data_IF_850424856146
#
_entry.id   IF_850424856146
#
_cell.length_a   1.000
_cell.length_b   1.000
_cell.length_c   1.000
_cell.angle_alpha   90.00
_cell.angle_beta   90.00
_cell.angle_gamma   90.00
#
_symmetry.space_group_name_H-M   'P 1'
#
loop_
_entity.id
_entity.type
_entity.pdbx_description
1 polymer ?
#
# COMPACT_ATOMS: atom_id res chain seq x y z
N UNK A 1 20.30 17.97 -11.34
CA UNK A 1 19.17 17.53 -11.33
C UNK A 1 18.56 16.48 -10.41
N UNK A 2 18.40 16.28 -9.61
CA UNK A 2 18.31 15.22 -8.95
C UNK A 2 17.55 14.12 -9.61
N UNK A 3 17.68 12.67 -9.22
CA UNK A 3 17.03 11.97 -10.28
C UNK A 3 15.82 11.59 -9.30
N UNK A 4 14.84 11.34 -9.89
CA UNK A 4 13.54 10.71 -9.41
C UNK A 4 14.00 8.97 -9.13
N UNK A 5 13.46 8.63 -8.10
CA UNK A 5 13.61 7.13 -8.05
C UNK A 5 12.60 7.28 -7.40
N UNK A 6 12.20 5.33 -7.07
CA UNK A 6 11.00 4.67 -6.66
C UNK A 6 10.62 5.23 -5.15
N UNK A 7 12.05 5.71 -4.07
CA UNK A 7 11.08 6.22 -2.97
C UNK A 7 10.80 7.78 -2.85
N UNK A 8 10.70 8.37 -4.10
CA UNK A 8 10.21 9.71 -4.69
C UNK A 8 8.49 9.79 -4.72
N UNK A 9 8.18 8.52 -5.12
CA UNK A 9 6.76 7.96 -5.53
C UNK A 9 6.15 8.69 -4.10
N UNK A 10 4.74 9.68 -4.27
CA UNK A 10 3.92 9.72 -3.32
C UNK A 10 3.61 9.05 -2.43
N UNK A 11 2.39 8.47 -2.46
CA UNK A 11 2.08 7.34 -1.98
C UNK A 11 2.86 6.74 -1.21
N UNK A 12 3.48 6.06 -1.30
CA UNK A 12 4.85 5.71 -0.41
C UNK A 12 5.68 6.18 0.09
N UNK A 13 6.39 7.23 -0.18
CA UNK A 13 7.06 8.34 0.62
C UNK A 13 6.53 8.57 1.81
N UNK A 14 5.26 9.24 1.48
CA UNK A 14 4.44 10.24 2.72
C UNK A 14 3.98 9.08 3.66
N UNK A 15 3.43 7.59 2.98
CA UNK A 15 2.72 6.87 3.98
C UNK A 15 4.36 6.21 4.73
N UNK A 16 5.13 6.35 4.02
CA UNK A 16 6.53 5.81 4.92
C UNK A 16 6.69 6.62 6.12
N UNK A 17 7.09 8.03 6.00
CA UNK A 17 7.09 9.17 6.90
C UNK A 17 6.14 8.67 8.33
N UNK A 18 4.52 8.81 7.94
CA UNK A 18 3.50 8.28 8.76
C UNK A 18 4.24 7.31 9.90
N UNK A 19 3.94 6.42 8.90
CA UNK A 19 4.32 4.77 9.31
C UNK A 19 5.52 4.83 10.38
N UNK A 20 6.77 5.05 10.13
CA UNK A 20 7.73 5.47 10.33
C UNK A 20 7.57 6.08 12.47
N UNK A 21 7.01 7.43 11.99
CA UNK A 21 7.21 8.23 13.02
C UNK A 21 5.66 7.60 14.19
N UNK A 22 5.00 6.82 13.64
CA UNK A 22 4.06 6.07 14.92
C UNK A 22 5.13 4.80 15.39
N UNK A 23 5.81 4.72 14.82
CA UNK A 23 6.23 3.25 15.18
C UNK A 23 4.93 1.72 14.84
N UNK A 24 4.16 2.63 13.48
CA UNK A 24 3.36 1.54 13.31
C UNK A 24 3.53 -0.28 13.14
N UNK A 25 4.82 -0.58 12.69
CA UNK A 25 4.97 -1.94 12.88
C UNK A 25 5.14 -2.56 14.32
N UNK A 26 5.59 -1.52 14.82
CA UNK A 26 5.91 -2.53 16.57
C UNK A 26 4.21 -2.45 16.94
N UNK A 27 3.44 -1.66 16.60
CA UNK A 27 2.25 -1.81 17.52
C UNK A 27 0.77 -2.59 16.66
N UNK A 28 1.33 -2.90 14.98
CA UNK A 28 0.70 -4.03 14.15
C UNK A 28 1.45 -5.46 14.77
N UNK A 29 2.38 -5.48 14.64
CA UNK A 29 3.06 -6.54 15.10
C UNK A 29 2.70 -7.31 16.89
N UNK A 30 2.78 -6.13 17.43
CA UNK A 30 1.31 -6.33 19.06
C UNK A 30 0.01 -7.37 18.89
N UNK A 31 -0.36 -6.24 18.02
CA UNK A 31 -1.77 -6.61 17.45
C UNK A 31 -1.53 -8.39 16.94
N UNK A 32 -1.25 -8.41 15.95
CA UNK A 32 -1.55 -10.04 15.17
C UNK A 32 -0.49 -10.86 16.19
N UNK A 33 0.48 -10.64 16.84
CA UNK A 33 0.74 -11.56 17.81
C UNK A 33 0.13 -11.79 18.97
N UNK A 34 -0.90 -10.99 19.65
CA UNK A 34 -2.24 -10.80 20.67
C UNK A 34 -0.86 -10.74 21.75
N UNK A 35 0.04 -10.05 21.99
CA UNK A 35 0.99 -9.45 23.02
C UNK A 35 0.03 -8.60 24.16
N UNK A 36 0.89 -8.45 25.24
CA UNK A 36 -0.15 -8.00 26.80
C UNK A 36 -0.72 -6.38 26.55
N UNK A 37 -1.75 -6.74 27.00
CA UNK A 37 -2.62 -4.95 27.66
C UNK A 37 -1.44 -3.98 27.77
N UNK A 38 -0.01 -4.43 28.56
CA UNK A 38 0.57 -3.46 29.04
C UNK A 38 1.78 -3.08 28.23
N UNK A 39 1.61 -3.62 26.85
CA UNK A 39 2.62 -3.28 25.71
C UNK A 39 1.80 -2.39 25.12
N UNK A 40 0.34 -2.66 24.40
CA UNK A 40 -0.30 -1.92 23.63
C UNK A 40 -0.69 -0.75 24.75
N UNK A 41 -0.98 -0.40 25.92
CA UNK A 41 -0.59 0.76 26.50
C UNK A 41 0.07 1.84 26.80
N UNK A 42 1.51 0.94 26.96
CA UNK A 42 2.59 2.05 26.55
C UNK A 42 2.89 2.20 25.33
N UNK A 43 2.82 1.29 24.45
CA UNK A 43 2.39 2.19 22.73
C UNK A 43 1.08 3.48 22.70
N UNK A 44 0.18 3.00 23.34
CA UNK A 44 -0.70 4.14 23.05
C UNK A 44 -0.15 5.65 24.37
N UNK A 45 0.47 5.36 24.68
CA UNK A 45 1.09 6.30 25.92
C UNK A 45 1.73 7.25 25.16
N UNK A 46 3.13 6.45 24.55
CA UNK A 46 3.91 7.08 23.67
C UNK A 46 3.64 7.73 22.93
N UNK A 47 2.54 7.16 21.94
CA UNK A 47 1.72 7.98 20.45
C UNK A 47 1.47 9.59 20.63
N UNK A 48 1.32 9.96 21.74
CA UNK A 48 1.03 11.70 22.27
C UNK A 48 1.92 12.25 21.46
N UNK A 49 3.36 11.79 22.14
CA UNK A 49 4.60 12.34 21.57
C UNK A 49 5.07 12.18 20.44
N UNK A 50 4.64 10.63 20.06
CA UNK A 50 4.51 10.53 18.47
C UNK A 50 3.94 11.45 17.75
N UNK A 51 2.72 11.61 17.85
CA UNK A 51 2.14 12.46 17.08
C UNK A 51 2.28 13.70 17.10
N UNK A 52 2.77 14.58 18.11
CA UNK A 52 3.53 15.80 18.22
C UNK A 52 4.64 16.09 17.28
N UNK A 53 5.80 15.33 17.37
CA UNK A 53 7.02 15.26 16.86
C UNK A 53 6.59 14.82 15.14
N UNK A 54 6.12 14.09 14.64
CA UNK A 54 5.39 14.10 13.21
C UNK A 54 4.68 15.22 13.03
N UNK A 55 3.90 16.09 13.51
CA UNK A 55 2.99 16.88 13.03
C UNK A 55 3.71 18.44 13.21
N UNK A 56 4.45 18.40 14.30
CA UNK A 56 5.51 19.71 13.90
C UNK A 56 6.55 19.46 13.05
N UNK A 57 7.12 18.63 12.70
CA UNK A 57 8.15 18.38 11.75
C UNK A 57 7.52 18.61 10.06
N UNK A 58 6.23 17.60 10.29
CA UNK A 58 5.95 17.75 8.53
C UNK A 58 4.67 18.84 8.09
N UNK A 59 3.73 19.08 9.23
CA UNK A 59 2.73 19.62 8.51
C UNK A 59 2.78 21.31 7.40
N UNK A 60 4.13 21.34 7.78
CA UNK A 60 4.58 23.23 6.67
C UNK A 60 4.27 22.29 5.55
N UNK A 61 4.97 21.16 5.26
CA UNK A 61 5.53 20.48 3.82
C UNK A 61 3.77 19.62 3.72
N UNK A 62 2.72 19.75 4.23
CA UNK A 62 1.56 19.07 3.90
C UNK A 62 0.78 20.10 2.42
N UNK A 63 0.63 21.21 2.61
CA UNK A 63 -0.02 22.17 1.62
C UNK A 63 1.02 21.68 0.34
N UNK A 64 2.34 21.40 0.32
CA UNK A 64 2.88 21.32 -0.82
C UNK A 64 3.14 19.84 -1.38
N UNK A 65 2.38 18.89 -0.30
CA UNK A 65 1.99 17.50 -0.65
C UNK A 65 1.11 17.35 -0.75
N UNK A 66 0.10 18.03 -1.10
CA UNK A 66 -1.56 17.34 -0.92
C UNK A 66 -1.83 17.13 0.30
N UNK A 67 -2.22 18.34 1.37
CA UNK A 67 -2.67 18.38 2.30
C UNK A 67 -3.90 17.77 2.69
N UNK A 68 -5.20 17.69 2.01
CA UNK A 68 -5.83 16.87 2.48
C UNK A 68 -5.98 15.20 1.95
N UNK A 69 -4.66 14.81 0.98
CA UNK A 69 -4.65 13.53 0.85
C UNK A 69 -3.63 13.41 2.05
N UNK A 70 -2.81 13.82 2.41
CA UNK A 70 -2.15 13.45 3.80
C UNK A 70 -3.03 13.14 5.32
N UNK A 71 -3.99 14.05 5.10
CA UNK A 71 -5.13 14.09 6.28
C UNK A 71 -5.95 12.88 5.84
N UNK A 72 -6.41 12.51 4.38
CA UNK A 72 -6.79 10.89 4.80
C UNK A 72 -5.94 10.10 5.18
N UNK A 73 -4.87 9.78 4.62
CA UNK A 73 -3.89 9.29 4.69
C UNK A 73 -4.02 8.60 6.66
N UNK A 74 -3.32 9.46 7.13
CA UNK A 74 -3.47 9.75 8.53
C UNK A 74 -4.85 9.59 9.28
N UNK A 75 -5.89 9.22 9.03
CA UNK A 75 -6.97 9.13 8.69
C UNK A 75 -7.44 7.72 8.80
N UNK A 76 -6.96 7.02 7.64
CA UNK A 76 -7.40 5.92 7.30
C UNK A 76 -6.62 5.26 7.88
N UNK A 77 -5.07 5.90 8.53
CA UNK A 77 -3.91 4.56 9.35
C UNK A 77 -4.67 4.29 10.34
N UNK A 78 -5.16 5.40 11.59
CA UNK A 78 -5.18 5.04 12.92
C UNK A 78 -7.02 4.81 13.09
N UNK A 79 -7.94 4.82 11.78
CA UNK A 79 -9.10 4.28 11.57
C UNK A 79 -8.94 2.46 11.43
N UNK A 80 -7.68 1.80 10.54
CA UNK A 80 -7.49 0.94 10.31
C UNK A 80 -6.85 0.05 11.58
N UNK A 81 -5.67 0.97 12.32
CA UNK A 81 -5.39 0.58 13.74
C UNK A 81 -6.38 0.18 14.46
N UNK A 82 -7.20 0.67 14.97
CA UNK A 82 -8.97 1.07 15.89
C UNK A 82 -9.34 -0.37 15.17
N UNK A 83 -9.64 -0.45 13.91
CA UNK A 83 -10.42 -1.81 13.52
C UNK A 83 -9.67 -3.04 14.13
N UNK A 84 -8.15 -3.15 13.96
CA UNK A 84 -7.34 -3.69 14.09
C UNK A 84 -7.36 -4.46 15.72
N UNK A 85 -7.50 -3.36 16.35
CA UNK A 85 -7.33 -3.54 17.93
C UNK A 85 -8.51 -4.29 18.30
N UNK A 86 -10.11 -3.26 17.90
CA UNK A 86 -11.37 -3.74 17.99
C UNK A 86 -11.91 -5.31 17.92
N UNK A 87 -10.89 -5.72 16.70
CA UNK A 87 -11.32 -7.43 16.44
C UNK A 87 -10.60 -8.56 16.92
N UNK A 88 -9.82 -7.76 18.27
CA UNK A 88 -8.94 -8.94 18.37
C UNK A 88 -9.59 -9.43 19.72
N UNK A 89 -10.30 -10.08 20.07
CA UNK A 89 -11.19 -10.26 22.00
C UNK A 89 -9.70 -10.35 23.08
N UNK A 90 -8.63 -9.99 22.87
CA UNK A 90 -7.83 -9.86 23.83
C UNK A 90 -7.61 -8.15 24.34
N UNK A 91 -7.93 -7.59 23.47
CA UNK A 91 -8.35 -5.93 24.03
C UNK A 91 -9.94 -5.66 24.14
N UNK A 92 -10.85 -6.34 23.92
CA UNK A 92 -12.61 -5.74 24.25
C UNK A 92 -12.29 -5.13 25.35
N UNK A 93 -11.82 -5.23 26.44
CA UNK A 93 -12.43 -4.49 27.75
C UNK A 93 -11.88 -3.56 27.70
N UNK A 94 -10.26 -3.31 26.87
CA UNK A 94 -9.75 -1.55 27.10
C UNK A 94 -9.74 -1.43 25.68
N UNK A 95 -10.25 -1.69 24.80
CA UNK A 95 -11.03 -1.37 23.40
C UNK A 95 -11.13 0.34 23.63
N UNK A 96 -12.45 0.34 24.34
CA UNK A 96 -12.92 1.85 24.14
C UNK A 96 -12.33 2.74 25.34
N UNK A 97 -10.58 2.63 25.90
CA UNK A 97 -9.91 3.74 26.49
C UNK A 97 -8.73 3.72 25.48
N UNK A 98 -8.28 2.74 24.83
CA UNK A 98 -7.56 2.59 23.29
C UNK A 98 -8.17 3.47 22.25
N UNK A 99 -9.44 3.32 22.52
CA UNK A 99 -10.04 4.32 20.77
C UNK A 99 -10.11 5.97 21.62
N UNK A 100 -10.35 5.81 22.90
CA UNK A 100 -10.10 7.34 23.49
C UNK A 100 -8.92 7.92 23.67
N UNK A 101 -8.10 7.15 23.79
CA UNK A 101 -6.86 7.91 23.84
C UNK A 101 -6.17 8.15 22.54
N UNK A 102 -6.03 7.43 21.90
CA UNK A 102 -6.04 7.36 20.58
C UNK A 102 -6.63 8.49 19.52
N UNK A 103 -7.85 8.65 19.81
CA UNK A 103 -8.32 9.70 19.27
C UNK A 103 -8.61 10.99 19.67
N UNK A 104 -8.28 11.11 20.43
CA UNK A 104 -7.95 12.56 21.53
C UNK A 104 -6.55 13.18 21.22
N UNK A 105 -5.65 12.24 20.92
CA UNK A 105 -4.25 12.52 20.56
C UNK A 105 -4.03 13.05 19.71
N UNK A 106 -4.64 12.69 18.63
CA UNK A 106 -4.79 12.57 17.43
C UNK A 106 -5.74 13.89 17.12
N UNK A 107 -6.59 14.23 17.96
CA UNK A 107 -7.09 14.94 17.64
C UNK A 107 -6.98 16.85 17.54
N UNK A 108 -6.24 16.54 18.64
CA UNK A 108 -5.18 17.67 19.56
C UNK A 108 -4.23 18.49 18.68
N UNK A 109 -3.26 17.76 18.18
CA UNK A 109 -2.34 17.44 17.38
C UNK A 109 -2.51 17.88 16.00
N UNK A 110 -3.32 17.28 15.50
CA UNK A 110 -3.71 17.93 14.05
C UNK A 110 -5.02 19.35 14.24
N UNK A 111 -5.38 19.32 15.18
CA UNK A 111 -6.32 20.83 15.89
C UNK A 111 -5.14 22.12 15.88
N UNK A 112 -3.73 22.00 16.52
CA UNK A 112 -2.43 22.28 16.71
C UNK A 112 -2.01 22.62 15.19
N UNK A 113 -1.21 21.80 14.60
CA UNK A 113 -0.41 21.88 13.13
C UNK A 113 -0.71 21.78 11.92
N UNK A 114 -2.45 21.24 12.16
CA UNK A 114 -3.51 21.11 10.78
C UNK A 114 -4.42 21.68 10.91
N UNK A 115 -4.68 23.46 9.82
CA UNK A 115 -5.74 24.07 10.10
C UNK A 115 -6.84 23.50 9.09
N UNK A 116 -6.53 22.46 8.29
CA UNK A 116 -7.17 21.57 7.38
C UNK A 116 -7.57 19.96 7.47
N UNK A 117 -7.31 20.01 8.69
CA UNK A 117 -7.31 18.36 8.80
C UNK A 117 -8.09 17.61 10.13
N UNK A 118 -8.82 17.46 9.94
CA UNK A 118 -10.13 16.84 11.07
C UNK A 118 -9.76 15.20 11.27
N UNK A 119 -9.42 14.67 12.67
CA UNK A 119 -9.64 13.64 13.05
C UNK A 119 -11.12 13.11 12.90
N UNK A 120 -11.48 12.34 11.52
CA UNK A 120 -12.78 11.41 11.60
C UNK A 120 -12.73 10.40 11.66
N UNK A 121 -13.43 10.20 13.16
CA UNK A 121 -13.97 8.49 13.36
C UNK A 121 -14.53 8.25 12.19
N UNK A 122 -14.28 6.99 11.57
CA UNK A 122 -15.32 6.25 10.84
C UNK A 122 -16.11 5.15 11.33
N UNK A 123 -15.65 4.81 13.04
CA UNK A 123 -15.99 3.89 13.85
C UNK A 123 -17.62 3.81 14.24
N UNK A 124 -18.27 4.60 13.44
CA UNK A 124 -19.96 4.61 13.80
C UNK A 124 -20.38 4.21 12.10
N UNK A 125 -19.69 3.85 11.45
CA UNK A 125 -19.65 2.63 10.48
C UNK A 125 -19.51 1.50 10.25
N UNK A 126 -20.37 0.22 10.94
CA UNK A 126 -20.09 -1.35 10.47
C UNK A 126 -18.70 -1.36 9.80
N UNK A 127 -17.34 -1.81 10.42
CA UNK A 127 -16.01 -2.33 9.67
C UNK A 127 -15.24 -1.02 8.84
N UNK A 128 -14.19 -0.81 9.16
CA UNK A 128 -13.17 -0.75 7.96
C UNK A 128 -13.52 -2.05 7.43
N UNK A 129 -13.66 -1.91 6.08
CA UNK A 129 -13.96 -2.57 5.32
C UNK A 129 -13.36 -2.86 3.58
N UNK A 130 -13.44 -3.36 2.81
CA UNK A 130 -13.12 -3.80 1.59
C UNK A 130 -12.92 -2.90 0.64
N UNK A 131 -14.16 -1.96 0.95
CA UNK A 131 -14.20 -0.35 -0.17
C UNK A 131 -13.19 0.72 0.94
N UNK A 132 -13.00 0.70 1.97
CA UNK A 132 -12.09 1.75 2.26
C UNK A 132 -11.12 1.68 2.38
N UNK A 133 -10.50 0.42 1.95
CA UNK A 133 -9.13 -0.66 1.50
C UNK A 133 -8.92 0.09 0.44
N UNK A 134 -9.72 -0.34 -0.83
CA UNK A 134 -9.75 0.00 -1.99
C UNK A 134 -10.04 1.57 -2.24
N UNK A 135 -10.57 2.35 -1.53
CA UNK A 135 -10.85 3.90 -1.69
C UNK A 135 -9.27 4.14 -1.67
N UNK A 136 -8.67 3.68 -0.30
CA UNK A 136 -6.99 4.18 -0.35
C UNK A 136 -6.28 3.29 -1.08
N UNK A 137 -6.30 2.32 -2.10
CA UNK A 137 -5.43 2.05 -3.13
C UNK A 137 -5.95 3.06 -4.19
N UNK A 138 -6.64 3.59 -4.63
CA UNK A 138 -7.65 3.94 -5.72
C UNK A 138 -6.69 5.58 -5.44
N UNK A 139 -6.78 6.10 -4.32
CA UNK A 139 -6.44 7.61 -3.84
C UNK A 139 -4.83 7.63 -3.60
N UNK A 140 -4.39 6.54 -3.39
CA UNK A 140 -2.43 6.59 -3.42
C UNK A 140 -2.60 6.51 -5.04
N UNK A 141 -2.91 5.70 -5.78
CA UNK A 141 -2.59 5.24 -7.23
C UNK A 141 -2.98 6.90 -8.23
N UNK A 142 -3.89 7.34 -7.72
CA UNK A 142 -4.41 8.84 -7.91
C UNK A 142 -3.34 9.62 -8.00
N UNK A 143 -2.63 9.47 -6.90
CA UNK A 143 -1.55 10.42 -6.18
C UNK A 143 -0.25 10.23 -7.25
N UNK A 144 0.15 9.04 -7.10
CA UNK A 144 0.94 8.72 -7.69
C UNK A 144 0.96 8.87 -9.59
N UNK A 145 0.25 8.74 -10.21
CA UNK A 145 -0.68 9.10 -11.62
C UNK A 145 -0.22 10.05 -11.44
N UNK A 146 -0.70 11.40 -10.82
CA UNK A 146 -0.59 12.61 -10.91
C UNK A 146 0.66 13.07 -11.11
N UNK A 147 1.81 12.90 -10.02
CA UNK A 147 3.13 12.85 -9.79
C UNK A 147 3.95 12.46 -11.20
N UNK A 148 3.50 11.04 -11.25
CA UNK A 148 4.23 10.90 -12.94
C UNK A 148 4.22 11.37 -13.69
N UNK A 149 2.53 11.76 -14.15
CA UNK A 149 2.28 12.92 -15.47
C UNK A 149 3.07 14.02 -15.35
N UNK A 150 3.12 14.43 -13.95
CA UNK A 150 3.71 16.27 -14.06
C UNK A 150 5.55 15.99 -14.41
N UNK A 151 6.13 15.20 -13.92
CA UNK A 151 7.48 14.55 -13.88
C UNK A 151 8.05 13.91 -15.07
N UNK A 152 7.13 13.06 -16.05
CA UNK A 152 7.35 11.84 -17.24
C UNK A 152 8.78 12.20 -17.81
N UNK A 153 9.25 13.44 -18.15
CA UNK A 153 10.85 13.61 -18.72
C UNK A 153 11.34 13.58 -17.74
N UNK A 154 11.43 13.81 -16.41
CA UNK A 154 12.46 13.57 -15.96
C UNK A 154 12.33 11.60 -15.15
N UNK A 155 11.55 11.45 -14.76
CA UNK A 155 11.14 9.73 -14.67
C UNK A 155 11.87 9.29 -15.90
N UNK A 156 11.08 9.47 -17.40
CA UNK A 156 11.73 8.62 -18.41
C UNK A 156 13.40 8.71 -18.67
N UNK A 157 14.12 9.93 -17.75
CA UNK A 157 15.61 10.00 -18.13
C UNK A 157 16.44 9.07 -17.01
N UNK A 158 15.53 9.13 -15.67
CA UNK A 158 16.11 8.61 -14.65
C UNK A 158 16.84 7.18 -14.78
N UNK A 159 17.90 6.96 -14.59
CA UNK A 159 18.61 5.76 -14.13
C UNK A 159 17.37 4.80 -13.27
N UNK A 160 16.36 5.09 -12.54
CA UNK A 160 15.78 4.06 -11.85
C UNK A 160 14.02 4.14 -13.08
N UNK A 161 13.99 4.55 -13.64
CA UNK A 161 12.43 4.73 -14.94
C UNK A 161 12.02 3.16 -14.90
N UNK A 162 13.12 2.00 -15.74
CA UNK A 162 12.85 1.04 -14.95
C UNK A 162 11.94 0.18 -14.08
N UNK A 163 12.42 0.52 -13.03
CA UNK A 163 12.32 -0.15 -11.35
C UNK A 163 11.24 1.20 -11.05
N UNK A 164 10.42 2.44 -11.61
CA UNK A 164 9.68 2.78 -11.19
C UNK A 164 8.23 2.75 -12.37
N UNK A 165 8.84 1.74 -13.70
CA UNK A 165 7.55 1.63 -14.41
C UNK A 165 7.30 0.02 -13.86
N UNK A 166 7.78 -1.04 -13.32
CA UNK A 166 8.16 -1.94 -12.97
C UNK A 166 6.81 -2.37 -11.79
N UNK A 167 7.57 -1.37 -10.78
CA UNK A 167 6.28 -0.70 -9.60
C UNK A 167 4.80 -0.51 -10.40
N UNK A 168 4.97 0.25 -10.83
CA UNK A 168 3.52 0.78 -11.44
C UNK A 168 2.65 0.56 -12.03
N UNK A 169 3.02 -0.45 -13.12
CA UNK A 169 2.47 -1.49 -13.74
C UNK A 169 2.29 -2.37 -12.64
N UNK A 170 2.80 -3.18 -11.71
CA UNK A 170 2.29 -3.84 -10.91
C UNK A 170 1.14 -3.57 -9.77
N UNK A 171 1.43 -2.29 -9.24
CA UNK A 171 0.60 -1.40 -8.81
C UNK A 171 -0.88 -1.09 -9.48
N UNK A 172 -0.75 -0.50 -10.70
CA UNK A 172 -2.61 -0.80 -11.59
C UNK A 172 -2.91 -2.26 -11.80
N UNK A 173 -1.70 -3.56 -11.87
CA UNK A 173 -3.05 -4.68 -11.76
C UNK A 173 -3.24 -5.00 -10.43
N UNK A 174 -2.70 -4.98 -9.66
CA UNK A 174 -2.92 -5.00 -8.20
C UNK A 174 -4.43 -4.38 -8.03
N UNK A 175 -4.45 -3.07 -8.03
CA UNK A 175 -5.66 -2.67 -7.69
C UNK A 175 -6.37 -2.61 -8.89
N UNK A 176 -6.67 -2.80 -10.44
CA UNK A 176 -7.09 -3.33 -11.37
C UNK A 176 -8.38 -4.50 -10.88
N UNK A 177 -7.41 -5.80 -10.04
CA UNK A 177 -8.15 -7.08 -9.39
C UNK A 177 -8.72 -6.26 -8.17
N UNK A 178 -8.30 -5.56 -7.49
CA UNK A 178 -9.20 -5.32 -6.00
C UNK A 178 -10.45 -4.10 -6.43
N UNK A 179 -10.30 -3.61 -7.29
CA UNK A 179 -11.90 -2.47 -7.71
C UNK A 179 -12.72 -3.53 -8.82
N UNK A 180 -12.35 -4.31 -8.76
CA UNK A 180 -12.78 -5.01 -10.36
C UNK A 180 -14.10 -4.44 -11.06
N UNK A 181 -15.34 -4.56 -10.97
CA UNK A 181 -16.24 -4.07 -11.28
C UNK A 181 -16.60 -2.83 -10.88
N UNK A 182 -16.29 -2.69 -9.69
CA UNK A 182 -16.96 -1.41 -8.71
C UNK A 182 -16.30 -0.53 -9.16
N UNK A 183 -15.40 -0.22 -10.01
CA UNK A 183 -15.01 1.20 -10.22
C UNK A 183 -15.79 2.57 -10.32
N UNK A 184 -17.18 1.96 -10.37
CA UNK A 184 -17.75 3.31 -10.56
C UNK A 184 -17.83 4.29 -8.86
N UNK A 185 -17.94 3.33 -7.90
CA UNK A 185 -17.91 3.57 -6.40
C UNK A 185 -16.66 4.65 -6.02
N UNK A 186 -15.63 4.61 -6.92
CA UNK A 186 -14.74 5.28 -6.82
C UNK A 186 -14.39 6.74 -7.78
N UNK A 187 -15.49 7.06 -8.25
CA UNK A 187 -16.11 8.26 -9.41
C UNK A 187 -15.13 9.37 -8.79
N UNK A 188 -15.64 9.42 -7.54
CA UNK A 188 -15.51 10.92 -6.88
C UNK A 188 -14.05 11.19 -6.51
N UNK A 189 -12.99 9.74 -6.39
CA UNK A 189 -11.68 9.91 -6.22
C UNK A 189 -10.92 10.34 -7.32
N UNK A 190 -11.50 9.87 -8.72
CA UNK A 190 -10.83 9.96 -9.43
C UNK A 190 -10.24 11.23 -9.91
N UNK A 191 -12.43 12.07 -9.84
CA UNK A 191 -12.26 13.32 -10.03
C UNK A 191 -11.60 14.60 -9.26
N UNK A 192 -11.28 14.07 -7.91
CA UNK A 192 -10.54 14.63 -7.13
C UNK A 192 -9.25 15.27 -7.71
N UNK A 193 -8.58 14.00 -8.53
CA UNK A 193 -7.35 14.22 -8.86
C UNK A 193 -7.51 14.74 -10.75
N UNK A 194 -8.71 14.80 -10.88
CA UNK A 194 -8.99 15.52 -12.49
C UNK A 194 -8.93 14.38 -13.47
N UNK A 195 -8.98 13.25 -12.87
CA UNK A 195 -9.25 11.57 -13.59
C UNK A 195 -10.49 11.57 -14.24
N UNK A 196 -11.07 11.34 -15.54
CA UNK A 196 -12.23 10.80 -15.95
C UNK A 196 -12.65 9.66 -15.80
N UNK A 197 -11.76 8.72 -15.69
CA UNK A 197 -12.01 7.13 -16.08
C UNK A 197 -10.26 5.98 -15.52
N UNK A 198 -10.97 5.10 -14.81
CA UNK A 198 -9.84 4.64 -14.34
C UNK A 198 -8.61 4.19 -15.95
N UNK A 199 -9.13 3.93 -17.48
CA UNK A 199 -8.35 4.20 -18.40
C UNK A 199 -7.52 5.55 -18.76
N UNK A 200 -7.80 6.57 -17.77
CA UNK A 200 -6.89 7.91 -18.35
C UNK A 200 -5.67 7.51 -17.40
N UNK A 201 -6.09 6.40 -16.35
CA UNK A 201 -4.71 5.88 -15.41
C UNK A 201 -3.70 5.52 -15.88
N UNK A 202 -3.95 4.53 -16.84
CA UNK A 202 -3.24 3.12 -17.56
C UNK A 202 -2.58 4.40 -18.74
N UNK A 203 -3.07 5.35 -19.57
CA UNK A 203 -2.89 6.15 -20.34
C UNK A 203 -1.47 6.53 -20.15
N UNK A 204 -1.53 7.34 -18.68
CA UNK A 204 -0.38 7.77 -17.63
C UNK A 204 0.40 6.92 -17.83
N UNK A 205 0.79 5.45 -17.39
CA UNK A 205 1.61 4.42 -17.40
C UNK A 205 2.42 4.41 -18.79
N UNK A 206 0.99 3.99 -19.69
CA UNK A 206 2.08 4.33 -21.01
C UNK A 206 3.17 5.04 -21.52
N UNK A 207 2.82 6.05 -20.84
CA UNK A 207 3.75 7.23 -21.19
C UNK A 207 5.42 6.64 -20.67
N UNK A 208 5.38 5.79 -19.65
CA UNK A 208 6.92 5.58 -19.52
C UNK A 208 7.49 4.49 -20.23
N UNK A 209 8.11 5.89 -20.87
CA UNK A 209 8.75 5.24 -22.48
C UNK A 209 10.36 4.56 -21.76
N UNK A 210 11.03 4.78 -20.33
CA UNK A 210 12.50 4.67 -20.44
C UNK A 210 13.32 4.92 -21.23
N UNK A 211 13.73 6.25 -21.68
CA UNK A 211 14.67 6.20 -22.28
C UNK A 211 16.34 5.32 -22.18
N UNK A 212 16.76 4.81 -23.23
CA UNK A 212 18.02 3.51 -23.25
C UNK A 212 18.92 5.05 -22.59
N UNK A 213 19.91 4.99 -21.50
CA UNK A 213 20.77 5.81 -21.18
C UNK A 213 21.71 5.57 -22.02
N UNK A 214 21.75 6.49 -23.21
CA UNK A 214 22.92 6.45 -24.68
C UNK A 214 23.16 7.80 -24.48
N UNK A 215 24.53 8.39 -24.49
CA UNK A 215 24.59 9.64 -24.63
C UNK A 215 25.15 10.60 -23.53
N UNK A 216 26.00 10.19 -22.23
CA UNK A 216 27.19 10.76 -21.85
C UNK A 216 28.37 11.16 -22.99
N UNK A 217 28.95 12.49 -23.47
CA UNK A 217 30.08 12.65 -24.30
C UNK A 217 30.91 12.13 -23.58
N UNK A 218 31.52 10.69 -24.17
CA UNK A 218 33.37 10.84 -23.69
C UNK A 218 34.29 12.08 -23.61
N UNK A 219 34.28 12.35 -22.77
CA UNK A 219 35.03 13.38 -22.53
C UNK A 219 36.99 12.96 -22.68
N UNK A 220 37.79 13.02 -23.16
CA UNK A 220 39.21 12.63 -23.56
C UNK A 220 39.41 11.66 -22.43
N UNK A 221 40.01 10.79 -22.76
CA UNK A 221 40.52 10.06 -22.01
C UNK A 221 42.12 9.77 -21.54
N UNK A 222 42.66 10.81 -20.67
CA UNK A 222 44.12 10.69 -19.96
C UNK A 222 44.61 9.33 -19.35
N UNK A 223 45.28 8.85 -20.09
CA UNK A 223 45.85 7.59 -19.51
C UNK A 223 46.50 7.77 -18.35
N UNK A 224 45.94 7.07 -17.43
CA UNK A 224 46.38 5.86 -16.04
C UNK A 224 45.92 4.81 -15.84
N UNK A 225 46.70 3.49 -15.79
CA UNK A 225 46.36 2.52 -15.77
C UNK A 225 46.43 1.71 -13.84
N UNK A 226 45.39 1.81 -13.21
CA UNK A 226 44.83 1.02 -11.83
C UNK A 226 43.94 0.45 -12.18
N UNK A 227 43.69 -0.67 -11.96
CA UNK A 227 42.23 -1.02 -12.92
C UNK A 227 41.23 -1.47 -11.19
N UNK A 228 40.26 -0.32 -11.19
CA UNK A 228 38.81 -1.56 -10.73
C UNK A 228 37.84 -0.98 -11.92
N UNK A 229 37.43 -1.88 -12.78
CA UNK A 229 36.82 -2.00 -14.07
C UNK A 229 35.65 -1.22 -13.79
N UNK A 230 35.27 -0.14 -14.01
CA UNK A 230 33.79 -0.29 -14.46
C UNK A 230 32.56 -1.31 -14.93
N UNK A 231 31.91 -2.10 -14.01
CA UNK A 231 30.73 -2.60 -14.21
C UNK A 231 29.81 -2.13 -15.14
N UNK A 232 29.45 -2.68 -16.58
CA UNK A 232 28.73 -1.34 -17.33
C UNK A 232 27.47 -2.06 -16.92
N UNK A 233 26.54 -1.47 -16.91
CA UNK A 233 25.13 -1.45 -16.59
C UNK A 233 24.23 -2.86 -16.83
N UNK A 234 24.52 -3.19 -18.26
CA UNK A 234 24.27 -4.67 -18.54
C UNK A 234 24.71 -5.65 -17.30
N UNK A 235 25.73 -5.43 -16.50
CA UNK A 235 26.08 -6.18 -15.79
C UNK A 235 25.41 -6.39 -14.30
N UNK A 236 24.71 -5.29 -13.75
CA UNK A 236 23.66 -4.83 -12.67
C UNK A 236 22.58 -5.26 -12.95
N UNK A 237 21.75 -5.49 -14.24
CA UNK A 237 20.90 -6.19 -14.67
C UNK A 237 20.84 -7.81 -14.66
N UNK A 238 22.33 -7.77 -14.95
CA UNK A 238 21.97 -9.49 -14.85
C UNK A 238 22.20 -10.28 -13.46
N UNK A 239 22.75 -9.36 -12.70
CA UNK A 239 22.93 -9.84 -10.83
C UNK A 239 21.67 -9.67 -10.18
N UNK A 240 20.46 -8.48 -10.56
CA UNK A 240 19.07 -8.74 -9.96
C UNK A 240 18.72 -9.71 -10.99
N UNK A 241 18.44 -9.72 -11.46
CA UNK A 241 17.37 -11.27 -12.09
C UNK A 241 17.69 -12.51 -11.81
N UNK A 242 19.29 -12.23 -11.38
CA UNK A 242 19.88 -13.76 -10.66
C UNK A 242 19.39 -13.90 -9.45
N UNK A 243 19.47 -12.64 -8.75
CA UNK A 243 18.54 -12.35 -7.16
C UNK A 243 17.48 -13.19 -7.50
N UNK A 244 15.99 -12.59 -7.93
CA UNK A 244 15.18 -12.67 -8.45
C UNK A 244 14.46 -14.31 -8.24
N UNK A 245 15.48 -14.70 -9.29
CA UNK A 245 15.04 -15.88 -9.54
C UNK A 245 15.53 -17.16 -8.54
N UNK A 246 16.63 -16.37 -7.98
CA UNK A 246 17.09 -16.81 -6.59
C UNK A 246 16.04 -17.27 -5.68
N UNK A 247 15.29 -16.32 -5.29
CA UNK A 247 14.58 -15.48 -4.59
C UNK A 247 13.22 -16.66 -4.47
N UNK A 248 12.83 -16.80 -5.80
CA UNK A 248 11.56 -17.25 -6.24
C UNK A 248 11.85 -19.42 -6.08
N UNK A 249 12.99 -19.44 -6.43
CA UNK A 249 13.86 -20.69 -6.56
C UNK A 249 13.93 -20.98 -4.64
N UNK A 250 14.41 -20.17 -3.58
CA UNK A 250 13.92 -20.19 -2.49
C UNK A 250 12.65 -20.32 -1.40
N UNK A 251 11.70 -18.95 -1.84
CA UNK A 251 10.47 -19.08 -1.69
C UNK A 251 9.49 -20.68 -2.41
N UNK A 252 9.94 -21.30 -3.70
CA UNK A 252 9.59 -22.78 -3.59
C UNK A 252 9.64 -23.37 -2.79
N UNK A 253 11.16 -23.69 -2.10
CA UNK A 253 11.44 -24.54 -1.30
C UNK A 253 10.73 -24.29 -0.18
N UNK A 254 11.06 -23.18 0.75
CA UNK A 254 10.08 -23.38 1.53
C UNK A 254 8.47 -23.13 2.07
N UNK A 255 7.82 -22.87 0.83
CA UNK A 255 6.50 -23.64 0.64
C UNK A 255 6.68 -24.48 0.84
N UNK A 256 7.66 -26.03 0.19
CA UNK A 256 7.56 -27.23 0.20
C UNK A 256 8.14 -27.94 1.65
N UNK A 257 8.78 -27.13 2.29
CA UNK A 257 9.84 -27.66 3.40
C UNK A 257 9.22 -27.28 4.64
N UNK A 258 8.11 -25.64 4.93
CA UNK A 258 8.00 -25.36 5.66
C UNK A 258 6.10 -25.35 6.05
N UNK A 259 5.90 -25.34 7.36
CA UNK A 259 4.72 -25.52 7.42
C UNK A 259 3.43 -24.59 6.90
N UNK A 260 4.20 -23.51 6.12
CA UNK A 260 3.66 -22.28 5.52
C UNK A 260 2.39 -22.89 4.48
N UNK A 261 2.99 -23.85 3.77
CA UNK A 261 2.35 -24.44 2.35
C UNK A 261 1.06 -24.97 3.11
N UNK A 262 0.62 -25.19 3.95
CA UNK A 262 -0.58 -25.64 4.77
C UNK A 262 -1.27 -24.49 5.24
N UNK A 263 -0.84 -23.70 6.00
CA UNK A 263 -1.13 -22.15 6.63
C UNK A 263 -1.68 -21.38 5.44
N UNK A 264 -1.38 -21.26 4.62
CA UNK A 264 -1.79 -20.76 2.80
C UNK A 264 -2.53 -21.25 2.42
N UNK A 265 -2.68 -22.90 2.32
CA UNK A 265 -3.86 -23.52 1.96
C UNK A 265 -5.14 -23.28 2.88
N UNK A 266 -5.06 -23.31 4.80
CA UNK A 266 -5.80 -23.02 5.44
C UNK A 266 -6.82 -21.77 5.62
N UNK A 267 -5.68 -20.48 4.67
CA UNK A 267 -6.19 -19.17 5.06
C UNK A 267 -7.25 -19.30 3.23
N UNK A 268 -6.68 -19.85 2.85
CA UNK A 268 -7.79 -19.90 1.50
C UNK A 268 -8.91 -20.68 1.44
N UNK A 269 -8.64 -21.47 2.22
CA UNK A 269 -9.83 -22.18 2.28
C UNK A 269 -10.92 -22.18 3.26
N UNK A 270 -10.48 -20.90 4.15
CA UNK A 270 -11.11 -20.24 5.36
C UNK A 270 -12.21 -18.98 4.28
N UNK A 271 -11.56 -18.46 3.21
CA UNK A 271 -11.87 -17.21 2.16
C UNK A 271 -13.13 -18.44 1.47
N UNK A 272 -13.24 -19.60 1.41
CA UNK A 272 -14.25 -20.05 0.26
C UNK A 272 -15.15 -20.83 1.58
N UNK A 273 -15.21 -20.45 2.63
CA UNK A 273 -16.08 -20.90 3.77
C UNK A 273 -17.31 -19.95 4.07
N UNK A 274 -16.50 -19.04 3.72
CA UNK A 274 -17.14 -17.40 4.93
C UNK A 274 -18.47 -16.81 3.32
N UNK A 275 -18.08 -17.41 1.76
CA UNK A 275 -18.70 -17.28 0.76
C UNK A 275 -19.48 -18.61 0.40
N UNK A 276 -21.16 -18.91 1.30
CA UNK A 276 -22.05 -19.86 1.00
C UNK A 276 -22.18 -20.69 -0.61
N UNK A 277 -21.38 -20.91 -1.26
CA UNK A 277 -21.58 -21.75 -2.21
C UNK A 277 -22.04 -22.84 -1.74
N UNK A 278 -23.21 -23.64 -1.47
CA UNK A 278 -23.30 -25.22 -1.43
C UNK A 278 -22.68 -25.61 -2.63
N UNK A 279 -21.51 -26.27 -2.27
CA UNK A 279 -20.98 -27.16 -2.91
C UNK A 279 -22.00 -28.21 -3.06
N UNK A 280 -22.76 -28.71 -4.21
CA UNK A 280 -23.70 -30.30 -4.13
C UNK A 280 -22.59 -31.01 -4.08
N UNK A 281 -22.76 -31.75 -2.90
CA UNK A 281 -22.16 -33.17 -3.03
C UNK A 281 -22.62 -34.14 -3.64
N UNK A 282 -21.40 -34.61 -4.64
CA UNK A 282 -21.73 -35.76 -5.49
C UNK A 282 -21.96 -36.98 -4.85
N UNK A 283 -23.30 -37.68 -4.59
CA UNK A 283 -23.44 -38.35 -4.49
C UNK A 283 -23.18 -39.24 -5.79
N UNK A 284 -22.34 -40.55 -5.66
CA UNK A 284 -22.23 -41.54 -6.66
C UNK A 284 -23.24 -42.33 -7.03
N UNK A 285 -23.90 -42.43 -8.64
CA UNK A 285 -25.04 -43.22 -9.13
C UNK A 285 -26.22 -42.93 -8.90
N UNK A 286 -26.50 -41.78 -9.74
CA UNK A 286 -27.49 -41.99 -10.98
C UNK A 286 -27.83 -40.90 -11.41
N UNK A 287 -28.26 -40.80 -12.77
CA UNK A 287 -28.67 -39.70 -13.74
C UNK A 287 -30.12 -39.58 -13.97
N UNK A 288 -30.29 -37.81 -13.57
CA UNK A 288 -32.01 -38.10 -13.13
C UNK A 288 -32.16 -36.54 -13.76
N UNK A 289 -32.52 -36.48 -15.08
CA UNK A 289 -33.08 -35.20 -15.71
C UNK A 289 -33.79 -34.26 -14.70
N UNK A 290 -33.33 -32.91 -14.20
CA UNK A 290 -34.51 -32.55 -13.61
C UNK A 290 -34.60 -30.94 -14.39
N UNK A 291 -36.26 -30.63 -15.41
CA UNK A 291 -36.12 -29.36 -16.15
C UNK A 291 -36.37 -28.08 -14.85
N UNK A 292 -35.97 -27.11 -15.56
CA UNK A 292 -36.44 -25.85 -14.62
C UNK A 292 -37.95 -25.49 -14.98
N UNK A 293 -38.59 -24.88 -13.76
CA UNK A 293 -39.94 -24.85 -14.50
C UNK A 293 -39.61 -22.79 -13.64
N UNK A 294 -39.88 -21.97 -14.34
CA UNK A 294 -39.61 -20.82 -14.37
C UNK A 294 -41.25 -19.94 -14.31
N UNK A 295 -41.44 -19.56 -13.25
CA UNK A 295 -42.60 -18.97 -13.12
C UNK A 295 -42.60 -17.37 -13.16
N UNK A 296 -42.98 -16.87 -14.01
CA UNK A 296 -43.14 -15.37 -14.13
C UNK A 296 -43.45 -14.81 -13.12
#
# INVERSE_FOLDING_TARGET
MQDISSSDIPSKKHYNILKNAIHYSEIYDMIEKKESLTKIEEWVNKLNEYLEQYLRENSEEWPKSNANKRCRDFNYTFNFLLQKLKDENAYSDSYSNFEGNINNYAKIHLQTYSENCERTKNVNTYYYNDEDENRKNVDDFCEDATFINSNITKINSSPYCQVIKVNIEQDHEVLDAKVGTDKEKYTDTLKFYGFSTFDSLKDIIQKINCNTYNDAPMGDEEDNPDGIGQLSGHQVSIVVILSLLGILCICFFLYKTTPFGPWLNILLRKKKKIFGITSLTKVPGKCQKIYMKIKI
#
